data_IF_775537078015
#
_entry.id   IF_775537078015
#
_cell.length_a   1.000
_cell.length_b   1.000
_cell.length_c   1.000
_cell.angle_alpha   90.00
_cell.angle_beta   90.00
_cell.angle_gamma   90.00
#
_symmetry.space_group_name_H-M   'P 1'
#
loop_
_entity.id
_entity.type
_entity.pdbx_description
1 polymer ?
#
# COMPACT_ATOMS: atom_id res chain seq x y z
N UNK A 1 -0.17 -13.83 21.07
CA UNK A 1 -0.86 -13.01 19.81
C UNK A 1 -1.74 -11.89 20.90
N UNK A 2 -1.11 -11.04 20.98
CA UNK A 2 -1.43 -9.64 21.47
C UNK A 2 -2.50 -9.22 20.29
N UNK A 3 -3.80 -8.76 20.86
CA UNK A 3 -5.03 -8.08 20.45
C UNK A 3 -5.19 -7.56 19.00
N UNK A 4 -4.01 -6.32 19.18
CA UNK A 4 -3.26 -5.32 18.22
C UNK A 4 -2.38 -6.47 17.03
N UNK A 5 -1.76 -7.77 17.05
CA UNK A 5 -1.21 -8.09 16.41
C UNK A 5 -2.11 -9.04 15.04
N UNK A 6 -3.36 -9.42 16.23
CA UNK A 6 -4.28 -10.38 15.61
C UNK A 6 -5.03 -9.79 14.47
N UNK A 7 -5.58 -8.40 15.00
CA UNK A 7 -6.25 -7.75 14.12
C UNK A 7 -5.36 -6.26 12.44
N UNK A 8 -3.64 -6.83 12.93
CA UNK A 8 -3.63 -6.13 11.79
C UNK A 8 -3.13 -7.16 10.90
N UNK A 9 -3.06 -8.74 11.21
CA UNK A 9 -2.67 -9.80 10.38
C UNK A 9 -3.94 -9.99 9.95
N UNK A 10 -5.25 -9.69 10.62
CA UNK A 10 -6.33 -9.53 9.77
C UNK A 10 -6.98 -8.47 8.69
N UNK A 11 -6.05 -7.36 8.61
CA UNK A 11 -5.95 -6.17 8.12
C UNK A 11 -5.23 -6.82 6.33
N UNK A 12 -3.94 -7.64 6.71
CA UNK A 12 -2.87 -8.02 5.70
C UNK A 12 -3.99 -8.99 5.08
N UNK A 13 -4.35 -10.26 5.57
CA UNK A 13 -5.27 -10.99 5.00
C UNK A 13 -6.49 -10.80 4.18
N UNK A 14 -6.97 -9.41 4.82
CA UNK A 14 -7.90 -8.92 3.87
C UNK A 14 -7.37 -8.22 2.87
N UNK A 15 -6.68 -7.63 3.05
CA UNK A 15 -6.27 -7.09 1.84
C UNK A 15 -5.92 -8.04 0.42
N UNK A 16 -4.73 -8.58 0.89
CA UNK A 16 -4.83 -9.62 0.02
C UNK A 16 -5.39 -10.53 -0.81
N UNK A 17 -6.74 -10.96 0.43
CA UNK A 17 -7.82 -11.14 -0.59
C UNK A 17 -8.40 -10.60 -1.64
N UNK A 18 -8.29 -9.21 -1.25
CA UNK A 18 -9.00 -8.60 -2.17
C UNK A 18 -8.63 -7.70 -3.26
N UNK A 19 -7.20 -7.73 -3.31
CA UNK A 19 -6.32 -7.76 -3.99
C UNK A 19 -5.98 -9.05 -5.15
N UNK A 20 -6.45 -10.33 -4.32
CA UNK A 20 -6.63 -11.50 -5.24
C UNK A 20 -7.96 -11.79 -6.39
N UNK A 21 -8.86 -10.61 -5.83
CA UNK A 21 -10.57 -11.02 -5.87
C UNK A 21 -10.46 -10.45 -7.45
N UNK A 22 -9.67 -9.45 -7.63
CA UNK A 22 -9.43 -8.44 -8.88
C UNK A 22 -10.59 -7.72 -9.43
N UNK A 23 -11.51 -7.54 -8.60
CA UNK A 23 -13.06 -7.16 -8.97
C UNK A 23 -12.90 -5.58 -8.87
N UNK A 24 -12.15 -5.14 -7.76
CA UNK A 24 -12.08 -3.78 -7.37
C UNK A 24 -10.21 -3.35 -8.30
N UNK A 25 -10.45 -1.87 -8.39
CA UNK A 25 -9.45 -1.54 -8.68
C UNK A 25 -8.23 -1.46 -7.72
N UNK A 26 -7.23 -1.88 -7.56
CA UNK A 26 -5.88 -2.25 -6.91
C UNK A 26 -5.78 -0.92 -5.52
N UNK A 27 -5.82 0.35 -6.80
CA UNK A 27 -5.99 1.81 -6.13
C UNK A 27 -6.28 1.60 -4.65
N UNK A 28 -8.25 1.54 -4.84
CA UNK A 28 -9.31 1.23 -4.20
C UNK A 28 -9.26 0.43 -2.97
N UNK A 29 -8.65 -0.33 -3.42
CA UNK A 29 -7.96 -1.63 -2.16
C UNK A 29 -7.39 -1.08 -1.18
N UNK A 30 -6.07 -0.30 -1.97
CA UNK A 30 -5.23 -0.11 -0.85
C UNK A 30 -5.66 0.95 0.17
N UNK A 31 -6.12 2.03 -0.55
CA UNK A 31 -6.40 3.27 -0.10
C UNK A 31 -7.64 2.73 0.97
N UNK A 32 -8.61 1.88 0.64
CA UNK A 32 -9.92 1.39 1.61
C UNK A 32 -8.92 0.83 2.72
N UNK A 33 -8.05 -0.34 2.80
CA UNK A 33 -7.19 -0.86 3.56
C UNK A 33 -6.46 -0.08 4.54
N UNK A 34 -5.81 0.99 4.09
CA UNK A 34 -5.19 2.24 4.68
C UNK A 34 -6.09 2.81 5.79
N UNK A 35 -7.24 2.99 5.49
CA UNK A 35 -8.23 4.04 6.13
C UNK A 35 -8.52 3.09 6.95
N UNK A 36 -8.88 1.61 6.96
CA UNK A 36 -9.57 0.66 8.23
C UNK A 36 -8.32 0.66 8.94
N UNK A 37 -6.97 0.37 8.90
CA UNK A 37 -6.18 0.87 10.02
C UNK A 37 -6.09 1.59 10.20
N UNK A 38 -6.11 2.66 10.29
CA UNK A 38 -6.43 4.02 10.87
C UNK A 38 -7.65 4.14 11.67
N UNK A 39 -8.71 3.63 11.24
CA UNK A 39 -10.17 3.47 11.93
C UNK A 39 -9.77 2.56 13.35
N UNK A 40 -9.36 1.00 12.84
CA UNK A 40 -9.12 0.56 13.96
C UNK A 40 -8.23 0.86 15.33
N UNK A 41 -6.96 1.88 14.21
CA UNK A 41 -6.32 2.42 16.04
C UNK A 41 -5.17 2.01 15.84
N UNK A 42 -4.59 0.64 14.82
CA UNK A 42 -3.61 0.21 15.00
C UNK A 42 -2.44 1.07 13.95
N UNK A 43 -2.85 1.94 13.03
CA UNK A 43 -1.63 2.95 12.76
C UNK A 43 -1.96 4.49 13.46
N UNK A 44 -1.40 5.26 13.66
CA UNK A 44 -1.53 6.33 14.29
C UNK A 44 -1.83 7.07 12.38
N UNK A 45 -2.97 8.34 12.66
CA UNK A 45 -3.11 8.84 11.74
C UNK A 45 -1.99 9.73 10.92
N UNK A 46 -1.43 10.33 12.07
CA UNK A 46 -0.35 10.92 11.43
C UNK A 46 1.16 10.26 11.13
N UNK A 47 0.94 8.91 11.33
CA UNK A 47 1.88 8.33 10.97
C UNK A 47 1.44 7.63 9.19
N UNK A 48 0.20 7.64 9.06
CA UNK A 48 -0.27 6.46 8.11
C UNK A 48 0.17 6.95 6.86
N UNK A 49 0.33 7.69 6.31
CA UNK A 49 0.79 8.24 5.42
C UNK A 49 2.83 7.92 5.31
N UNK A 50 3.03 8.07 6.04
CA UNK A 50 4.64 7.53 6.36
C UNK A 50 5.33 6.45 5.43
N UNK A 51 4.23 5.76 4.70
CA UNK A 51 4.91 4.45 4.01
C UNK A 51 5.43 5.39 2.40
N UNK A 52 4.25 6.36 2.03
CA UNK A 52 4.81 6.75 0.50
C UNK A 52 6.24 7.99 0.92
N UNK A 53 6.86 7.92 1.36
CA UNK A 53 8.10 8.86 2.35
C UNK A 53 9.38 7.49 2.44
N UNK A 54 8.75 6.06 2.14
CA UNK A 54 9.76 5.24 2.55
C UNK A 54 10.41 5.11 1.12
N UNK A 55 12.12 5.00 1.70
CA UNK A 55 13.31 4.84 0.79
C UNK A 55 13.36 3.65 -0.34
N UNK A 56 12.26 2.77 -0.20
CA UNK A 56 12.30 1.68 -1.02
C UNK A 56 10.99 2.43 -1.95
N UNK A 57 9.74 2.65 -1.81
CA UNK A 57 9.09 3.15 -2.45
C UNK A 57 8.62 3.92 -3.21
N UNK A 58 10.20 4.79 -3.18
CA UNK A 58 10.70 5.96 -4.02
C UNK A 58 11.53 5.84 -5.07
N UNK A 59 12.44 4.64 -4.42
CA UNK A 59 12.76 3.70 -5.58
C UNK A 59 12.75 3.25 -6.66
N UNK A 60 11.21 2.11 -6.27
CA UNK A 60 10.28 1.96 -7.10
C UNK A 60 9.79 2.99 -8.31
N UNK A 61 9.29 4.24 -7.66
CA UNK A 61 8.72 4.92 -8.80
C UNK A 61 9.90 5.79 -9.29
N UNK A 62 10.80 6.25 -8.95
CA UNK A 62 12.25 6.51 -9.55
C UNK A 62 12.43 5.79 -11.01
N UNK A 63 12.52 3.96 -10.52
CA UNK A 63 12.53 3.56 -11.76
C UNK A 63 11.62 2.86 -12.36
N UNK A 64 10.24 3.22 -12.29
CA UNK A 64 9.43 3.17 -13.14
C UNK A 64 9.12 4.52 -14.30
N UNK A 65 9.50 5.85 -13.89
CA UNK A 65 9.67 6.56 -14.23
C UNK A 65 10.91 6.88 -15.35
N UNK A 66 12.21 6.13 -14.62
CA UNK A 66 13.40 6.04 -15.80
C UNK A 66 12.64 4.89 -16.82
N UNK A 67 12.01 3.87 -16.75
CA UNK A 67 12.17 2.43 -17.72
C UNK A 67 10.84 3.73 -18.89
N UNK A 68 10.00 4.44 -18.35
CA UNK A 68 8.80 5.05 -19.37
C UNK A 68 9.91 5.97 -19.46
N UNK A 69 10.85 6.74 -19.24
CA UNK A 69 11.97 7.88 -20.11
C UNK A 69 12.71 7.09 -21.40
N UNK A 70 12.98 5.89 -21.17
CA UNK A 70 14.13 4.68 -21.58
C UNK A 70 13.04 4.56 -23.09
N UNK A 71 11.66 4.06 -22.51
CA UNK A 71 11.22 3.73 -23.65
C UNK A 71 10.57 4.65 -24.72
N UNK A 72 10.49 6.10 -23.94
CA UNK A 72 10.03 7.28 -24.96
C UNK A 72 10.99 7.48 -25.73
N UNK A 73 12.18 7.54 -25.03
CA UNK A 73 13.37 8.13 -25.71
C UNK A 73 14.13 7.51 -26.71
N UNK A 74 13.29 6.68 -26.90
CA UNK A 74 13.73 5.28 -28.27
C UNK A 74 15.31 4.59 -28.04
N UNK A 75 15.40 4.24 -27.00
CA UNK A 75 16.78 3.23 -27.36
C UNK A 75 16.37 2.42 -27.16
#
# INVERSE_FOLDING_TARGET
MTTPQLIAFGIILASLILFVWGRWRYDIVAMGALVVAVICGIVPSETAFSGFSDPAVITVAAVLILSQSLQRSGA
#
